data_IF_829562665885
#
_entry.id   IF_829562665885
#
_cell.length_a   1.000
_cell.length_b   1.000
_cell.length_c   1.000
_cell.angle_alpha   90.00
_cell.angle_beta   90.00
_cell.angle_gamma   90.00
#
_symmetry.space_group_name_H-M   'P 1'
#
loop_
_entity.id
_entity.type
_entity.pdbx_description
1 polymer ?
#
# COMPACT_ATOMS: atom_id res chain seq x y z
N UNK A 1 15.84 -2.87 -19.58
CA UNK A 1 16.14 -3.36 -18.12
C UNK A 1 14.43 -4.61 -17.52
N UNK A 2 14.67 -5.23 -17.40
CA UNK A 2 13.46 -6.01 -16.80
C UNK A 2 13.28 -5.59 -15.01
N UNK A 3 12.02 -4.90 -14.99
CA UNK A 3 12.13 -5.23 -13.12
C UNK A 3 11.31 -6.39 -12.77
N UNK A 4 12.26 -6.71 -11.83
CA UNK A 4 11.66 -8.43 -11.01
C UNK A 4 10.61 -8.25 -10.33
N UNK A 5 10.00 -8.34 -10.32
CA UNK A 5 8.25 -8.34 -9.70
C UNK A 5 8.20 -9.57 -8.34
N UNK A 6 7.63 -9.28 -7.64
CA UNK A 6 7.26 -11.03 -6.86
C UNK A 6 5.65 -10.73 -7.14
N UNK A 7 5.81 -12.75 -7.02
CA UNK A 7 4.14 -12.74 -6.92
C UNK A 7 3.50 -13.35 -5.83
N UNK A 8 2.82 -12.50 -5.65
CA UNK A 8 1.72 -12.53 -4.26
C UNK A 8 1.11 -14.10 -4.17
N UNK A 9 1.11 -14.84 -2.69
CA UNK A 9 -0.16 -15.82 -3.00
C UNK A 9 -1.30 -15.53 -2.03
N UNK A 10 -0.64 -15.09 -1.10
CA UNK A 10 -1.95 -14.30 -0.21
C UNK A 10 -1.66 -12.88 0.25
N UNK A 11 -2.53 -12.06 0.69
CA UNK A 11 -2.67 -11.05 1.27
C UNK A 11 -4.07 -10.69 2.12
N UNK A 12 -3.66 -9.86 3.10
CA UNK A 12 -4.78 -9.14 4.30
C UNK A 12 -4.82 -7.75 4.27
N UNK A 13 -5.48 -7.05 4.23
CA UNK A 13 -5.76 -6.05 4.44
C UNK A 13 -6.72 -5.62 5.46
N UNK A 14 -5.96 -4.60 6.52
CA UNK A 14 -7.23 -3.94 7.29
C UNK A 14 -7.03 -2.90 7.24
N UNK A 15 -7.89 -1.63 7.56
CA UNK A 15 -8.28 -0.43 7.18
C UNK A 15 -8.75 -0.11 8.52
N UNK A 16 -8.14 1.33 9.22
CA UNK A 16 -8.24 1.73 10.15
C UNK A 16 -8.25 3.03 9.70
N UNK A 17 -9.44 3.68 9.91
CA UNK A 17 -10.29 5.27 9.41
C UNK A 17 -9.77 6.04 10.86
N UNK A 18 -9.53 7.18 10.41
CA UNK A 18 -9.58 9.01 11.57
C UNK A 18 -10.02 9.70 10.85
N UNK A 19 -9.84 10.92 11.94
CA UNK A 19 -10.78 12.17 10.79
C UNK A 19 -9.86 12.85 9.39
N UNK A 20 -8.56 12.41 9.28
CA UNK A 20 -7.38 13.30 8.59
C UNK A 20 -7.37 11.86 7.79
N UNK A 21 -6.63 11.00 8.00
CA UNK A 21 -6.07 9.95 7.15
C UNK A 21 -6.99 8.65 7.30
N UNK A 22 -6.63 7.12 6.29
CA UNK A 22 -6.76 5.97 6.40
C UNK A 22 -5.46 5.37 6.24
N UNK A 23 -5.42 4.22 7.56
CA UNK A 23 -4.65 3.88 7.38
C UNK A 23 -4.31 1.85 7.35
N UNK A 24 -4.10 1.56 5.97
CA UNK A 24 -4.47 0.33 5.35
C UNK A 24 -2.94 -0.69 5.79
N UNK A 25 -3.33 -1.46 6.26
CA UNK A 25 -2.42 -2.46 7.11
C UNK A 25 -2.69 -3.88 5.99
N UNK A 26 -1.30 -4.06 5.43
CA UNK A 26 -1.49 -5.27 4.16
C UNK A 26 -0.13 -6.26 4.71
N UNK A 27 -0.72 -7.05 4.78
CA UNK A 27 -0.05 -8.36 5.12
C UNK A 27 -0.10 -9.22 3.66
N UNK A 28 1.50 -9.50 3.18
CA UNK A 28 1.27 -10.06 2.12
C UNK A 28 2.44 -11.13 1.89
N UNK A 29 2.39 -12.35 1.34
CA UNK A 29 3.11 -13.60 1.19
C UNK A 29 3.33 -13.40 -0.36
N UNK A 30 4.73 -12.98 -0.64
CA UNK A 30 5.44 -13.28 -1.96
C UNK A 30 5.98 -13.76 -2.30
N UNK A 31 5.86 -14.53 -3.23
CA UNK A 31 6.86 -15.51 -3.86
C UNK A 31 8.29 -15.01 -4.31
N UNK A 32 9.68 -15.41 -3.58
CA UNK A 32 10.78 -15.39 -4.36
C UNK A 32 11.21 -15.39 -5.12
N UNK A 33 11.89 -14.87 -6.48
CA UNK A 33 12.37 -15.03 -7.10
C UNK A 33 13.35 -16.20 -7.03
N UNK A 34 13.96 -16.60 -7.94
CA UNK A 34 15.18 -17.39 -8.15
C UNK A 34 16.30 -17.12 -7.87
N UNK A 35 16.53 -15.63 -7.72
CA UNK A 35 17.71 -15.53 -6.62
C UNK A 35 17.21 -15.52 -5.35
N UNK A 36 17.94 -15.79 -4.38
CA UNK A 36 17.52 -15.86 -3.07
C UNK A 36 18.21 -14.58 -2.45
N UNK A 37 16.91 -14.22 -1.62
CA UNK A 37 17.13 -13.13 -1.03
C UNK A 37 17.63 -13.60 0.29
N UNK A 38 19.18 -12.67 1.13
CA UNK A 38 19.54 -12.81 2.26
C UNK A 38 19.27 -11.84 3.08
N UNK A 39 18.73 -10.91 2.90
CA UNK A 39 18.95 -9.79 3.93
C UNK A 39 17.84 -8.16 3.20
N UNK A 40 16.53 -7.92 3.65
CA UNK A 40 16.10 -6.98 3.35
C UNK A 40 16.42 -5.78 3.93
N UNK A 41 16.85 -4.71 3.16
CA UNK A 41 18.03 -3.68 3.44
C UNK A 41 16.37 -2.25 3.69
N UNK A 42 15.89 -2.09 2.90
CA UNK A 42 15.09 -0.87 2.71
C UNK A 42 13.48 -1.49 1.91
N UNK A 43 12.28 -0.51 1.85
CA UNK A 43 11.53 -0.98 1.44
C UNK A 43 10.84 0.58 0.86
N UNK A 44 10.77 0.69 -0.02
CA UNK A 44 9.72 2.64 -0.12
C UNK A 44 8.56 2.18 -1.40
N UNK A 45 7.64 3.50 -1.05
CA UNK A 45 6.47 3.31 -1.66
C UNK A 45 7.22 3.90 -3.14
N UNK A 46 7.23 3.26 -4.56
CA UNK A 46 6.90 3.93 -5.92
C UNK A 46 6.23 4.21 -6.29
N UNK A 47 4.61 3.73 -6.27
CA UNK A 47 3.79 4.16 -6.73
C UNK A 47 2.14 3.48 -6.38
N UNK A 48 1.31 4.19 -7.27
CA UNK A 48 0.00 3.48 -6.57
C UNK A 48 -0.89 3.99 -7.87
N UNK A 49 -2.43 3.18 -7.60
CA UNK A 49 -3.40 3.40 -9.01
C UNK A 49 -4.68 2.99 -8.06
N UNK A 50 -5.49 3.80 -8.58
CA UNK A 50 -6.67 3.96 -7.78
C UNK A 50 -7.60 3.22 -9.43
N UNK A 51 -8.56 1.96 -9.44
CA UNK A 51 -9.40 1.77 -10.36
C UNK A 51 -10.90 2.62 -9.93
N UNK A 52 -11.23 2.83 -11.05
CA UNK A 52 -12.41 3.61 -10.86
C UNK A 52 -13.78 2.88 -10.93
N UNK A 53 -14.44 2.85 -9.52
CA UNK A 53 -15.08 2.15 -9.68
C UNK A 53 -16.61 3.02 -10.29
N UNK A 54 -17.56 2.03 -10.85
CA UNK A 54 -18.66 2.96 -11.56
C UNK A 54 -19.58 3.41 -10.42
N UNK A 55 -19.99 3.93 -10.09
CA UNK A 55 -20.78 4.92 -9.11
C UNK A 55 -22.63 4.28 -9.34
N UNK A 56 -22.83 3.51 -8.31
CA UNK A 56 -24.09 3.26 -8.82
C UNK A 56 -25.18 3.40 -7.83
N UNK A 57 -26.03 4.24 -8.82
CA UNK A 57 -27.46 4.94 -8.42
C UNK A 57 -28.03 4.37 -6.58
N UNK A 58 -28.16 3.09 -6.61
CA UNK A 58 -28.55 2.25 -5.69
C UNK A 58 -27.40 2.19 -4.57
N UNK A 59 -26.64 3.03 -4.49
CA UNK A 59 -26.03 3.69 -2.97
C UNK A 59 -26.48 4.74 -2.08
N UNK A 60 -27.61 3.79 -1.05
CA UNK A 60 -27.52 4.44 -0.18
C UNK A 60 -26.68 5.21 0.61
N UNK A 61 -27.11 6.76 1.43
CA UNK A 61 -26.46 7.67 1.89
C UNK A 61 -25.62 6.90 2.82
N UNK A 62 -25.76 5.93 3.54
CA UNK A 62 -25.08 4.93 4.09
C UNK A 62 -23.90 4.25 3.76
N UNK A 63 -23.53 3.95 2.79
CA UNK A 63 -22.75 2.78 1.86
C UNK A 63 -21.86 3.32 2.22
N UNK A 64 -20.47 2.86 2.40
CA UNK A 64 -19.31 2.98 2.00
C UNK A 64 -19.11 2.89 0.99
N UNK A 65 -18.12 3.62 0.07
CA UNK A 65 -17.57 3.84 -1.22
C UNK A 65 -16.63 2.72 -1.52
N UNK A 66 -16.95 1.48 -2.11
CA UNK A 66 -16.24 0.63 -2.36
C UNK A 66 -14.56 1.01 -3.40
N UNK A 67 -13.24 0.77 -3.07
CA UNK A 67 -12.28 1.14 -3.78
C UNK A 67 -11.38 -0.49 -4.11
N UNK A 68 -10.81 -0.02 -5.04
CA UNK A 68 -9.96 -0.96 -5.84
C UNK A 68 -8.35 -0.39 -6.33
N UNK A 69 -7.93 -0.94 -6.05
CA UNK A 69 -5.99 -0.28 -6.57
C UNK A 69 -5.18 -1.32 -6.26
N UNK A 70 -4.18 -0.41 -6.68
CA UNK A 70 -2.88 -1.45 -6.48
C UNK A 70 -1.61 -0.24 -5.94
N UNK A 71 -0.64 -0.80 -5.02
CA UNK A 71 0.21 -0.29 -4.08
C UNK A 71 1.68 -1.57 -5.10
N UNK A 72 2.72 -0.34 -5.72
CA UNK A 72 3.74 -1.36 -5.82
C UNK A 72 5.06 -0.44 -4.71
N UNK A 73 5.11 -1.53 -4.09
CA UNK A 73 6.56 -1.09 -2.96
C UNK A 73 7.84 -1.89 -4.01
N UNK A 74 8.79 -0.83 -3.49
CA UNK A 74 10.61 -1.28 -4.34
C UNK A 74 10.87 -1.61 -2.98
N UNK A 75 11.35 -2.96 -3.12
CA UNK A 75 12.55 -3.69 -2.15
C UNK A 75 13.76 -3.67 -2.67
N UNK A 76 14.79 -2.84 -1.64
CA UNK A 76 16.27 -3.29 -1.66
C UNK A 76 16.42 -4.81 -0.92
N UNK A 77 17.11 -5.09 -1.55
CA UNK A 77 18.01 -6.66 -0.60
C UNK A 77 19.32 -7.11 -1.22
N UNK A 78 20.09 -7.78 -0.29
CA UNK A 78 21.34 -8.23 -0.43
C UNK A 78 20.79 -9.94 -0.96
N UNK A 79 21.57 -10.30 -2.39
CA UNK A 79 21.61 -11.56 -2.81
C UNK A 79 22.12 -12.47 -2.01
N UNK A 80 22.88 -13.39 -2.70
CA UNK A 80 23.84 -14.41 -2.03
C UNK A 80 24.93 -14.43 -2.71
N UNK A 81 25.39 -13.35 -3.40
CA UNK A 81 26.93 -12.99 -3.65
C UNK A 81 26.95 -11.33 -2.49
N UNK A 82 26.25 -11.09 -1.55
CA UNK A 82 26.31 -9.91 -1.73
C UNK A 82 26.25 -8.41 -2.23
N UNK A 83 25.64 -8.83 -3.27
CA UNK A 83 25.16 -7.61 -3.68
C UNK A 83 23.90 -6.98 -3.60
N UNK A 84 23.75 -5.59 -3.78
CA UNK A 84 22.38 -4.84 -3.40
C UNK A 84 21.50 -4.94 -4.81
N UNK A 85 20.28 -5.78 -5.02
CA UNK A 85 19.55 -5.41 -5.85
C UNK A 85 18.25 -5.17 -4.96
N UNK A 86 17.06 -4.39 -6.94
CA UNK A 86 15.92 -4.18 -6.19
C UNK A 86 15.20 -4.96 -6.96
N UNK A 87 14.08 -5.40 -5.94
CA UNK A 87 12.99 -6.27 -6.90
C UNK A 87 11.46 -5.06 -6.67
N UNK A 88 10.34 -5.25 -6.79
CA UNK A 88 9.02 -4.97 -6.77
C UNK A 88 7.87 -5.72 -6.68
N UNK A 89 7.13 -5.54 -5.67
CA UNK A 89 6.25 -6.10 -5.01
C UNK A 89 4.82 -5.22 -5.70
N UNK A 90 4.02 -6.00 -6.29
CA UNK A 90 2.78 -5.18 -6.43
C UNK A 90 1.48 -5.68 -5.76
N UNK A 91 1.21 -4.51 -4.81
CA UNK A 91 0.08 -5.46 -3.85
C UNK A 91 -1.16 -4.69 -4.10
N UNK A 92 -2.24 -5.52 -4.62
CA UNK A 92 -3.27 -5.19 -4.44
C UNK A 92 -4.20 -4.76 -3.10
N UNK A 93 -5.05 -3.52 -3.31
CA UNK A 93 -5.62 -2.88 -2.24
C UNK A 93 -7.03 -3.20 -2.82
N UNK A 94 -8.22 -3.43 -2.06
CA UNK A 94 -9.37 -3.61 -1.95
C UNK A 94 -10.08 -3.35 -0.52
N UNK A 95 -10.90 -3.05 -0.41
CA UNK A 95 -12.18 -2.64 0.50
C UNK A 95 -12.74 -1.34 0.40
N UNK A 96 -13.36 -0.88 1.19
CA UNK A 96 -14.58 0.22 0.99
C UNK A 96 -14.73 1.42 2.37
N UNK A 97 -15.20 2.62 1.89
CA UNK A 97 -15.13 3.84 2.76
C UNK A 97 -15.48 4.75 2.56
N UNK A 98 -15.68 6.00 3.61
CA UNK A 98 -16.54 6.53 3.50
C UNK A 98 -16.64 7.94 2.16
N UNK A 99 -15.53 7.58 1.31
CA UNK A 99 -15.33 8.98 0.26
C UNK A 99 -14.77 8.10 -1.11
N UNK A 100 -14.51 8.55 -2.03
CA UNK A 100 -14.28 7.71 -3.37
C UNK A 100 -12.58 7.94 -2.88
N UNK A 101 -12.03 7.09 -3.40
CA UNK A 101 -10.48 7.69 -3.19
C UNK A 101 -10.15 7.70 -5.01
N UNK A 102 -9.22 8.84 -5.09
CA UNK A 102 -8.77 9.37 -6.70
C UNK A 102 -7.41 9.68 -6.40
N UNK A 103 -7.15 10.23 -7.40
CA UNK A 103 -5.90 10.06 -7.86
C UNK A 103 -4.71 11.44 -6.91
N UNK A 104 -5.58 12.78 -6.47
CA UNK A 104 -5.70 13.30 -5.69
C UNK A 104 -5.32 13.03 -4.49
N UNK A 105 -5.89 12.22 -3.77
CA UNK A 105 -5.42 11.08 -2.55
C UNK A 105 -3.84 10.70 -2.65
N UNK A 106 -3.01 11.45 -1.53
CA UNK A 106 -1.83 10.83 -1.70
C UNK A 106 -1.79 9.86 -0.43
N UNK A 107 -0.63 8.94 -1.20
CA UNK A 107 -0.74 7.64 -0.07
C UNK A 107 1.29 8.06 0.53
N UNK A 108 1.19 7.28 1.40
CA UNK A 108 2.53 7.13 1.89
C UNK A 108 2.85 5.56 3.07
N UNK A 109 4.15 5.68 2.54
CA UNK A 109 4.62 4.25 3.60
C UNK A 109 5.06 4.68 4.50
N UNK A 110 4.58 3.93 5.75
CA UNK A 110 4.73 4.79 7.39
C UNK A 110 5.46 3.48 7.50
N UNK A 111 5.43 2.67 7.19
CA UNK A 111 5.90 1.61 8.04
C UNK A 111 5.84 0.37 7.42
N UNK A 112 7.32 -0.64 7.26
CA UNK A 112 7.20 -1.98 6.87
C UNK A 112 8.08 -2.86 7.40
N UNK A 113 7.79 -4.25 7.66
CA UNK A 113 8.43 -5.49 8.11
C UNK A 113 8.36 -6.54 6.83
N UNK A 114 9.55 -6.77 6.80
CA UNK A 114 10.30 -7.87 5.48
C UNK A 114 10.49 -8.96 6.43
N UNK A 115 10.18 -10.42 5.93
CA UNK A 115 11.02 -11.44 6.57
C UNK A 115 11.11 -12.74 5.79
N UNK A 116 12.23 -13.08 5.61
CA UNK A 116 12.00 -14.09 4.51
C UNK A 116 11.92 -15.56 5.23
N UNK A 117 11.11 -16.43 4.47
CA UNK A 117 10.74 -17.40 4.97
C UNK A 117 10.63 -18.51 3.93
N UNK A 118 12.02 -19.32 3.90
CA UNK A 118 12.44 -20.29 2.87
C UNK A 118 12.35 -19.68 1.11
N UNK A 119 11.23 -20.13 0.72
CA UNK A 119 10.68 -19.11 -0.92
C UNK A 119 10.02 -18.41 -0.86
N UNK A 120 9.58 -17.83 0.17
CA UNK A 120 8.45 -16.95 0.48
C UNK A 120 8.98 -15.79 1.13
N UNK A 121 8.74 -14.56 1.20
CA UNK A 121 8.75 -13.24 1.99
C UNK A 121 7.72 -12.98 2.36
N UNK A 122 7.48 -12.54 3.44
CA UNK A 122 6.15 -11.80 4.29
C UNK A 122 6.93 -10.80 4.34
N UNK A 123 5.56 -9.67 3.46
CA UNK A 123 5.85 -8.33 3.98
C UNK A 123 4.58 -7.95 4.45
N UNK A 124 5.00 -6.80 5.77
CA UNK A 124 3.99 -6.40 5.74
C UNK A 124 4.22 -4.67 5.66
N UNK A 125 3.25 -4.37 5.17
CA UNK A 125 3.17 -2.60 4.97
C UNK A 125 2.02 -1.93 5.83
N UNK A 126 2.21 -0.37 6.14
CA UNK A 126 1.54 0.16 7.07
C UNK A 126 1.24 1.53 5.66
N UNK A 127 0.02 1.66 5.31
CA UNK A 127 0.01 2.81 3.83
C UNK A 127 -0.73 3.74 4.99
N UNK A 128 -0.65 4.79 4.55
CA UNK A 128 -1.53 6.02 5.26
C UNK A 128 -1.85 6.79 3.67
N UNK A 129 -3.12 7.06 3.62
CA UNK A 129 -4.23 7.66 2.29
C UNK A 129 -4.45 8.69 3.00
N UNK A 130 -4.33 9.76 2.42
CA UNK A 130 -4.12 11.05 3.02
C UNK A 130 -6.30 11.75 2.30
N UNK A 131 -6.82 12.31 3.37
CA UNK A 131 -7.80 12.87 2.19
C UNK A 131 -8.04 13.65 1.80
N UNK A 132 -9.11 13.76 0.58
CA UNK A 132 -9.00 14.63 -0.20
C UNK A 132 -9.40 16.13 -0.13
N UNK A 133 -10.31 16.10 1.15
CA UNK A 133 -11.19 17.19 1.22
C UNK A 133 -10.02 18.49 1.84
N UNK A 134 -10.80 19.30 1.49
CA UNK A 134 -9.49 20.73 2.54
C UNK A 134 -10.16 20.32 4.17
N UNK A 135 -9.17 20.58 4.35
CA UNK A 135 -9.33 20.82 5.91
C UNK A 135 -10.52 22.55 6.52
N UNK A 136 -11.45 22.27 7.48
CA UNK A 136 -12.11 23.43 7.52
C UNK A 136 -11.08 24.92 7.96
N UNK A 137 -11.26 25.63 7.06
CA UNK A 137 -10.41 26.65 7.93
C UNK A 137 -10.12 26.87 9.24
N UNK A 138 -11.41 26.73 10.13
CA UNK A 138 -10.88 26.82 11.56
C UNK A 138 -10.21 25.67 12.25
N UNK A 139 -10.33 24.28 11.20
CA UNK A 139 -9.53 23.42 12.11
C UNK A 139 -7.82 23.53 11.65
N UNK A 140 -7.22 23.84 10.71
CA UNK A 140 -6.47 24.39 9.83
C UNK A 140 -5.74 25.33 11.17
N UNK A 141 -6.39 26.57 11.40
CA UNK A 141 -5.85 27.15 12.64
C UNK A 141 -5.34 26.73 13.45
N UNK A 142 -6.10 26.17 13.97
CA UNK A 142 -6.10 24.85 15.45
C UNK A 142 -5.09 24.21 15.15
N UNK A 143 -4.65 23.34 13.97
CA UNK A 143 -3.71 22.73 13.63
C UNK A 143 -2.18 23.58 13.85
N UNK A 144 -2.32 24.48 13.62
CA UNK A 144 -1.11 25.48 13.65
C UNK A 144 0.00 25.08 14.38
N UNK A 145 -1.14 25.47 16.11
CA UNK A 145 -0.61 25.62 17.02
C UNK A 145 0.27 24.63 18.18
#
# INVERSE_FOLDING_TARGET
>A
MQKDYLTYKWHDVALLSDQRAYTIICKTMLQIPQQEIIEIQDAALNDWVWQRQPVSDDTKTDALVPFRGSVTIQIYYLNQDYQQETCFAVLPLEGAWEEPLTEQNSMRLLFYHAQTAGEHLLLETVLQVNRNQPLDPTQVLIGQF
#
